data_IF_465206961511
#
_entry.id   IF_465206961511
#
_cell.length_a   1.000
_cell.length_b   1.000
_cell.length_c   1.000
_cell.angle_alpha   90.00
_cell.angle_beta   90.00
_cell.angle_gamma   90.00
#
_symmetry.space_group_name_H-M   'P 1'
#
loop_
_entity.id
_entity.type
_entity.pdbx_description
1 polymer ?
#
# COMPACT_ATOMS: atom_id res chain seq x y z
N UNK A 1 -15.81 -22.25 7.12
CA UNK A 1 -15.51 -22.33 5.90
C UNK A 1 -14.26 -22.70 6.14
N UNK A 2 -13.15 -23.20 5.51
CA UNK A 2 -11.52 -23.16 5.47
C UNK A 2 -11.19 -22.66 4.07
N UNK A 3 -10.97 -21.62 3.81
CA UNK A 3 -10.63 -20.92 2.44
C UNK A 3 -9.18 -21.93 2.18
N UNK A 4 -9.24 -22.01 0.98
CA UNK A 4 -8.32 -23.14 0.40
C UNK A 4 -7.03 -22.70 0.10
N UNK A 5 -6.90 -21.47 0.48
CA UNK A 5 -5.50 -20.55 0.77
C UNK A 5 -5.03 -19.94 -0.80
N UNK A 6 -6.24 -20.27 -1.45
CA UNK A 6 -5.61 -20.06 -2.91
C UNK A 6 -6.36 -18.72 -3.62
N UNK A 7 -5.29 -17.86 -3.97
CA UNK A 7 -5.64 -16.25 -4.15
C UNK A 7 -6.07 -16.07 -6.09
N UNK A 8 -6.92 -15.56 -6.38
CA UNK A 8 -7.26 -15.22 -7.65
C UNK A 8 -7.64 -14.09 -7.78
N UNK A 9 -7.02 -13.16 -8.75
CA UNK A 9 -7.87 -11.92 -9.63
C UNK A 9 -9.18 -12.59 -10.70
N UNK A 10 -10.11 -11.69 -10.21
CA UNK A 10 -11.75 -12.17 -10.76
C UNK A 10 -11.73 -10.83 -11.84
N UNK A 11 -11.50 -10.99 -12.82
CA UNK A 11 -12.25 -9.34 -13.74
C UNK A 11 -13.89 -9.69 -13.60
N UNK A 12 -14.62 -9.21 -13.23
CA UNK A 12 -16.14 -9.47 -13.03
C UNK A 12 -16.75 -9.77 -13.95
N UNK A 13 -16.92 -8.32 -15.13
CA UNK A 13 -17.32 -8.73 -16.55
C UNK A 13 -16.90 -9.98 -17.30
N UNK A 14 -15.53 -10.12 -17.49
CA UNK A 14 -15.06 -10.50 -18.85
C UNK A 14 -15.24 -12.36 -18.60
N UNK A 15 -15.37 -12.43 -16.58
CA UNK A 15 -15.36 -13.51 -15.59
C UNK A 15 -13.81 -13.91 -15.79
N UNK A 16 -12.70 -13.76 -16.78
CA UNK A 16 -11.29 -13.85 -16.66
C UNK A 16 -10.80 -13.81 -15.22
N UNK A 17 -10.28 -15.33 -15.00
CA UNK A 17 -9.46 -15.28 -13.56
C UNK A 17 -8.11 -15.26 -13.84
N UNK A 18 -7.41 -14.44 -12.61
CA UNK A 18 -5.90 -14.72 -12.99
C UNK A 18 -5.67 -15.38 -11.68
N UNK A 19 -4.96 -17.11 -11.65
CA UNK A 19 -4.63 -17.88 -10.55
C UNK A 19 -3.05 -17.06 -10.01
N UNK A 20 -2.93 -16.62 -8.49
CA UNK A 20 -2.10 -16.01 -7.80
C UNK A 20 -1.07 -17.79 -7.31
N UNK A 21 -0.01 -17.39 -6.92
CA UNK A 21 0.38 -17.90 -5.86
C UNK A 21 -0.04 -18.53 -4.42
N UNK A 22 -0.50 -19.54 -4.12
CA UNK A 22 -1.01 -19.70 -2.72
C UNK A 22 -0.61 -18.55 -1.54
N UNK A 23 -1.62 -18.48 -0.31
CA UNK A 23 -0.60 -17.89 0.59
C UNK A 23 0.03 -18.70 1.10
N UNK A 24 0.23 -20.06 1.10
CA UNK A 24 1.59 -20.46 2.01
C UNK A 24 2.87 -20.06 1.49
N UNK A 25 2.44 -19.92 0.43
CA UNK A 25 4.18 -18.90 -0.47
C UNK A 25 4.24 -17.60 0.14
N UNK A 26 2.95 -16.91 0.53
CA UNK A 26 3.58 -15.24 1.29
C UNK A 26 4.22 -15.80 2.30
N UNK A 27 3.58 -16.69 3.44
CA UNK A 27 3.95 -17.25 5.09
C UNK A 27 5.33 -17.66 5.08
N UNK A 28 6.03 -18.67 3.42
CA UNK A 28 7.45 -19.20 3.58
C UNK A 28 8.25 -18.50 4.14
N UNK A 29 8.07 -16.64 4.05
CA UNK A 29 9.30 -15.77 3.77
C UNK A 29 9.66 -15.71 5.86
N UNK A 30 9.04 -16.19 6.56
CA UNK A 30 9.01 -15.66 7.69
C UNK A 30 9.65 -16.80 8.81
N UNK A 31 8.93 -17.92 8.51
CA UNK A 31 9.70 -19.11 8.97
C UNK A 31 8.98 -19.14 10.51
N UNK A 32 8.35 -19.00 10.95
CA UNK A 32 7.54 -18.85 12.57
C UNK A 32 6.11 -18.95 12.18
N UNK A 33 5.50 -19.47 13.34
CA UNK A 33 4.13 -20.03 13.92
C UNK A 33 2.92 -20.09 13.59
N UNK A 34 1.98 -21.00 13.81
CA UNK A 34 0.98 -21.12 13.76
C UNK A 34 0.16 -20.23 14.48
N UNK A 35 -0.80 -19.30 13.80
CA UNK A 35 -1.64 -17.78 14.00
C UNK A 35 -2.61 -18.87 15.96
N UNK A 36 -2.51 -18.18 16.38
CA UNK A 36 -3.79 -18.65 17.84
C UNK A 36 -5.03 -18.83 16.82
N UNK A 37 -5.70 -19.77 16.90
CA UNK A 37 -7.07 -19.78 16.55
C UNK A 37 -8.33 -18.57 16.86
N UNK A 38 -8.63 -17.68 15.93
CA UNK A 38 -9.42 -16.56 15.67
C UNK A 38 -9.20 -15.21 15.10
N UNK A 39 -7.80 -15.49 15.36
CA UNK A 39 -7.35 -13.79 14.14
C UNK A 39 -7.21 -14.40 12.94
N UNK A 40 -7.80 -13.89 11.79
CA UNK A 40 -7.71 -14.63 10.04
C UNK A 40 -6.94 -12.97 9.78
N UNK A 41 -5.76 -12.30 10.55
CA UNK A 41 -4.98 -11.08 9.76
C UNK A 41 -4.02 -11.73 8.37
N UNK A 42 -4.14 -12.44 7.44
CA UNK A 42 -3.62 -12.57 6.63
C UNK A 42 -4.49 -12.94 5.11
N UNK A 43 -4.88 -11.29 5.35
CA UNK A 43 -5.44 -10.93 3.94
C UNK A 43 -4.69 -10.04 2.63
N UNK A 44 -4.47 -10.21 1.58
CA UNK A 44 -4.07 -9.03 1.10
C UNK A 44 -4.98 -7.78 0.82
N UNK A 45 -4.26 -6.82 1.49
CA UNK A 45 -5.34 -5.43 1.73
C UNK A 45 -5.41 -4.80 0.23
N UNK A 46 -4.39 -4.26 -0.41
CA UNK A 46 -4.07 -3.25 -1.09
C UNK A 46 -3.55 -4.18 -2.32
N UNK A 47 -3.97 -3.93 -3.67
CA UNK A 47 -3.26 -4.35 -4.90
C UNK A 47 -3.21 -3.17 -6.15
N UNK A 48 -2.13 -3.38 -7.12
CA UNK A 48 -2.18 -2.75 -8.26
C UNK A 48 -1.41 -3.68 -9.25
N UNK A 49 -1.90 -3.29 -10.46
CA UNK A 49 -1.51 -3.63 -11.55
C UNK A 49 -0.83 -2.85 -12.45
N UNK A 50 0.42 -3.47 -12.84
CA UNK A 50 1.18 -2.23 -13.92
C UNK A 50 0.70 -1.47 -15.01
N UNK A 51 -0.13 -2.62 -15.50
CA UNK A 51 -0.71 -2.58 -16.87
C UNK A 51 -2.08 -3.69 -17.04
N UNK A 52 -3.16 -2.98 -17.65
CA UNK A 52 -4.60 -3.93 -17.96
C UNK A 52 -4.28 -5.07 -18.58
N UNK A 53 -4.63 -6.36 -17.98
CA UNK A 53 -3.92 -7.44 -18.02
C UNK A 53 -4.72 -8.13 -18.85
N UNK A 54 -5.93 -7.37 -19.48
CA UNK A 54 -6.86 -7.76 -21.04
C UNK A 54 -5.85 -7.29 -22.00
N UNK A 55 -5.14 -6.52 -22.19
CA UNK A 55 -4.70 -5.85 -23.43
C UNK A 55 -2.55 -6.43 -23.40
N UNK A 56 -2.31 -6.59 -22.32
CA UNK A 56 -0.79 -7.21 -22.39
C UNK A 56 -0.73 -8.73 -20.89
N UNK A 57 0.00 -9.15 -21.27
CA UNK A 57 0.31 -10.40 -20.95
C UNK A 57 2.08 -9.85 -19.69
N UNK A 58 2.19 -8.58 -20.35
CA UNK A 58 4.14 -8.16 -19.58
C UNK A 58 3.13 -6.87 -18.70
N UNK A 59 2.82 -7.21 -17.16
CA UNK A 59 2.47 -6.78 -16.25
C UNK A 59 3.25 -7.68 -14.96
N UNK A 60 2.94 -6.73 -13.74
CA UNK A 60 3.06 -7.05 -12.53
C UNK A 60 1.98 -7.03 -12.09
N UNK A 61 1.57 -7.51 -10.80
CA UNK A 61 0.88 -7.40 -9.48
C UNK A 61 1.70 -7.74 -8.54
N UNK A 62 1.52 -6.19 -8.30
CA UNK A 62 1.88 -6.12 -6.56
C UNK A 62 0.56 -5.69 -5.56
N UNK A 63 1.26 -6.58 -4.37
CA UNK A 63 0.06 -6.67 -2.84
C UNK A 63 0.54 -5.96 -1.87
N UNK A 64 -0.08 -5.63 -1.11
CA UNK A 64 0.38 -5.12 0.43
C UNK A 64 -0.57 -6.06 1.20
N UNK A 65 0.23 -6.56 1.90
CA UNK A 65 -0.39 -7.90 2.81
C UNK A 65 -0.26 -7.76 4.40
N UNK A 66 -0.76 -7.84 5.20
CA UNK A 66 -0.88 -7.94 6.75
C UNK A 66 -0.03 -9.22 6.78
N UNK A 67 1.13 -9.22 8.10
CA UNK A 67 1.90 -10.28 8.05
C UNK A 67 2.22 -10.16 9.61
N UNK A 68 2.20 -9.61 10.68
CA UNK A 68 2.62 -9.11 11.75
C UNK A 68 2.99 -7.57 11.55
N UNK A 69 3.17 -7.53 10.69
CA UNK A 69 4.05 -5.92 9.90
C UNK A 69 3.22 -5.49 8.43
N UNK A 70 3.03 -4.35 8.11
CA UNK A 70 2.60 -4.39 6.94
C UNK A 70 4.11 -5.09 5.55
N UNK A 71 3.45 -5.68 4.90
CA UNK A 71 4.38 -6.64 3.82
C UNK A 71 3.89 -5.91 2.38
N UNK A 72 5.28 -6.30 1.62
CA UNK A 72 4.74 -6.03 0.23
C UNK A 72 5.73 -6.85 -0.89
N UNK A 73 4.38 -7.37 -1.64
CA UNK A 73 5.64 -8.93 -2.19
C UNK A 73 4.93 -7.85 -3.95
N UNK A 74 5.52 -8.78 -5.30
CA UNK A 74 5.02 -8.94 -6.35
C UNK A 74 4.58 -10.07 -7.36
N UNK A 75 4.43 -10.49 -8.07
CA UNK A 75 4.19 -11.72 -9.44
C UNK A 75 4.10 -11.11 -10.65
N UNK A 76 4.53 -11.66 -11.62
CA UNK A 76 3.80 -11.75 -13.05
C UNK A 76 4.10 -12.98 -13.59
N UNK A 77 3.20 -12.74 -14.67
CA UNK A 77 2.49 -13.53 -15.65
C UNK A 77 3.81 -14.60 -15.74
N UNK A 78 3.67 -16.54 -15.41
CA UNK A 78 4.56 -16.94 -14.94
C UNK A 78 5.59 -17.21 -14.33
N UNK A 79 5.57 -16.09 -13.39
CA UNK A 79 6.60 -16.32 -12.13
C UNK A 79 5.83 -18.14 -11.31
N UNK A 80 6.62 -18.30 -10.49
CA UNK A 80 6.10 -19.28 -9.80
C UNK A 80 5.57 -19.30 -8.21
N UNK A 81 6.49 -18.21 -7.71
CA UNK A 81 6.55 -17.82 -6.30
C UNK A 81 5.93 -16.27 -6.54
N UNK A 82 5.86 -15.70 -5.40
CA UNK A 82 6.15 -14.11 -4.93
C UNK A 82 7.34 -14.02 -4.52
N UNK A 83 7.50 -12.49 -4.78
CA UNK A 83 8.63 -12.04 -4.66
C UNK A 83 8.63 -10.73 -3.72
N UNK A 84 9.24 -10.76 -2.52
CA UNK A 84 8.89 -10.02 -1.32
C UNK A 84 9.69 -8.85 -1.49
N UNK A 85 9.81 -7.81 -1.01
CA UNK A 85 9.87 -6.53 -0.71
C UNK A 85 10.14 -6.13 0.86
N UNK A 86 11.46 -6.59 1.34
CA UNK A 86 12.00 -6.73 2.61
C UNK A 86 11.59 -5.36 3.31
N UNK A 87 10.69 -4.58 4.33
CA UNK A 87 10.45 -3.75 4.79
C UNK A 87 11.04 -3.83 6.46
N UNK A 88 11.87 -4.78 6.46
CA UNK A 88 11.78 -5.03 8.03
C UNK A 88 13.41 -4.74 8.45
N UNK A 89 13.61 -4.21 9.41
CA UNK A 89 15.12 -3.88 10.16
C UNK A 89 14.99 -5.02 11.38
N UNK A 90 14.97 -6.31 10.80
CA UNK A 90 15.74 -7.66 12.08
C UNK A 90 17.21 -7.42 12.44
N UNK A 91 17.43 -6.45 13.38
CA UNK A 91 18.78 -6.72 13.75
C UNK A 91 19.30 -8.17 14.54
N UNK A 92 18.16 -9.33 14.08
CA UNK A 92 17.65 -10.24 15.27
C UNK A 92 18.77 -11.92 14.48
N UNK A 93 19.54 -12.65 15.20
CA UNK A 93 19.89 -13.91 14.54
C UNK A 93 19.06 -14.50 13.24
N UNK A 94 20.02 -14.59 12.69
CA UNK A 94 19.77 -15.22 11.34
C UNK A 94 18.55 -16.28 11.25
N UNK A 95 17.24 -16.26 11.17
CA UNK A 95 16.36 -16.95 11.12
C UNK A 95 16.24 -18.17 9.89
N UNK A 96 16.53 -19.48 10.02
CA UNK A 96 16.53 -20.40 9.02
C UNK A 96 15.75 -19.84 7.78
N UNK A 97 16.49 -19.58 6.02
CA UNK A 97 16.29 -19.32 5.19
C UNK A 97 15.43 -20.31 4.65
N UNK A 98 14.10 -19.96 4.04
CA UNK A 98 12.85 -20.54 3.63
C UNK A 98 13.64 -21.46 2.60
N UNK A 99 13.10 -22.58 2.61
CA UNK A 99 13.15 -24.03 1.24
C UNK A 99 12.78 -23.93 0.61
N UNK A 100 11.89 -22.48 -0.01
CA UNK A 100 11.90 -21.97 -1.34
C UNK A 100 12.68 -20.53 -1.30
N UNK A 101 13.62 -20.80 -2.37
CA UNK A 101 14.15 -18.99 -2.79
C UNK A 101 13.19 -18.15 -2.50
N UNK A 102 12.74 -17.45 -1.71
CA UNK A 102 12.09 -16.33 -2.19
C UNK A 102 13.44 -14.91 -2.45
N UNK A 103 12.89 -14.56 -3.49
CA UNK A 103 14.14 -13.43 -3.90
C UNK A 103 13.88 -12.22 -3.34
N UNK A 104 14.68 -12.11 -2.17
CA UNK A 104 14.67 -10.11 -1.76
C UNK A 104 14.82 -9.23 -3.03
N UNK A 105 13.92 -8.34 -3.31
CA UNK A 105 13.60 -7.38 -4.38
C UNK A 105 14.47 -6.35 -4.08
N UNK A 106 14.08 -5.32 -3.14
CA UNK A 106 14.54 -4.11 -2.07
C UNK A 106 14.26 -4.40 -1.02
N UNK A 107 15.65 -4.19 -0.08
CA UNK A 107 15.40 -3.39 1.20
C UNK A 107 15.50 -2.12 0.97
N UNK A 108 13.87 -1.81 1.97
CA UNK A 108 14.01 -0.33 2.61
C UNK A 108 14.75 -0.33 3.66
N UNK A 109 15.67 0.63 3.83
CA UNK A 109 16.39 1.12 5.29
C UNK A 109 16.51 2.54 4.78
N UNK A 110 15.77 2.68 6.01
CA UNK A 110 15.54 4.03 6.69
C UNK A 110 15.33 3.75 7.93
N UNK A 111 15.97 5.23 9.35
CA UNK A 111 16.16 4.84 10.66
C UNK A 111 14.45 5.09 10.91
N UNK A 112 14.15 6.30 9.86
CA UNK A 112 12.56 6.91 10.04
C UNK A 112 11.47 5.29 10.52
N UNK A 113 12.01 4.56 9.92
CA UNK A 113 11.05 2.98 9.78
C UNK A 113 11.33 2.42 11.14
N UNK A 114 11.98 2.61 12.29
CA UNK A 114 12.33 2.42 13.43
C UNK A 114 11.16 2.76 14.53
N UNK A 115 11.29 4.07 13.99
CA UNK A 115 10.21 5.26 15.38
C UNK A 115 9.03 5.51 14.69
N UNK A 116 8.60 5.19 13.37
CA UNK A 116 6.75 5.53 12.76
C UNK A 116 6.51 4.45 12.34
N UNK A 117 5.00 4.85 12.58
CA UNK A 117 4.03 3.75 12.02
C UNK A 117 4.22 4.02 10.67
N UNK A 118 4.37 3.24 9.90
CA UNK A 118 4.26 2.90 8.48
C UNK A 118 3.34 2.20 7.47
N UNK A 119 2.60 2.86 6.30
CA UNK A 119 1.80 2.43 5.88
C UNK A 119 2.51 2.53 3.64
N UNK A 120 2.17 1.46 3.07
CA UNK A 120 2.51 1.64 1.65
C UNK A 120 1.65 1.58 0.91
N UNK A 121 1.58 2.77 0.09
CA UNK A 121 0.34 2.38 -1.24
C UNK A 121 1.49 2.41 -2.49
N UNK A 122 0.47 2.07 -3.41
CA UNK A 122 0.99 1.50 -4.74
C UNK A 122 0.38 2.15 -5.81
N UNK A 123 0.83 3.07 -6.81
CA UNK A 123 -0.25 4.20 -7.79
C UNK A 123 1.10 3.70 -8.78
N UNK A 124 0.18 3.98 -9.59
CA UNK A 124 0.74 3.62 -11.34
C UNK A 124 0.63 4.92 -11.81
N UNK A 125 1.66 5.69 -12.54
CA UNK A 125 1.55 6.86 -13.07
C UNK A 125 2.76 7.16 -14.23
N UNK A 126 2.41 7.34 -15.33
CA UNK A 126 2.43 7.45 -16.97
C UNK A 126 3.16 5.87 -17.43
N UNK A 127 2.61 5.10 -16.77
CA UNK A 127 3.31 3.90 -16.99
C UNK A 127 4.25 3.22 -15.62
N UNK A 128 4.73 3.75 -15.24
CA UNK A 128 5.21 3.84 -14.21
C UNK A 128 4.62 3.28 -12.55
N UNK A 129 5.52 2.42 -11.73
CA UNK A 129 4.98 1.92 -10.52
C UNK A 129 5.53 2.50 -9.80
N UNK A 130 4.88 3.66 -8.87
CA UNK A 130 5.54 4.53 -7.53
C UNK A 130 4.93 3.36 -6.25
N UNK A 131 6.13 3.52 -5.67
CA UNK A 131 5.66 3.14 -4.19
C UNK A 131 5.58 4.29 -3.42
N UNK A 132 4.59 5.02 -2.87
CA UNK A 132 4.15 6.00 -1.89
C UNK A 132 4.24 5.31 -0.16
N UNK A 133 5.02 5.60 0.44
CA UNK A 133 5.66 5.71 2.07
C UNK A 133 5.07 6.82 2.95
N UNK A 134 3.95 6.28 3.29
CA UNK A 134 3.26 7.52 4.41
C UNK A 134 3.67 7.05 5.79
N UNK A 135 4.78 7.94 6.44
CA UNK A 135 4.89 7.77 7.78
C UNK A 135 4.41 8.52 9.00
N UNK A 136 3.83 7.95 10.06
CA UNK A 136 2.86 8.46 11.12
C UNK A 136 3.61 8.25 12.57
N UNK A 137 3.03 9.30 13.40
CA UNK A 137 2.97 9.19 14.96
C UNK A 137 1.91 8.43 15.68
N UNK A 138 2.04 7.47 16.40
CA UNK A 138 0.98 7.79 17.28
C UNK A 138 0.92 8.70 18.26
N UNK A 139 -0.65 9.09 18.10
CA UNK A 139 -0.99 10.06 18.71
C UNK A 139 -1.88 9.80 20.15
N UNK A 140 -1.30 9.68 21.48
CA UNK A 140 -1.36 9.19 22.73
C UNK A 140 -2.47 10.10 22.81
N UNK A 141 -2.91 11.50 23.06
CA UNK A 141 -4.22 12.43 23.21
C UNK A 141 -5.16 11.97 22.88
N UNK A 142 -4.99 11.75 21.15
CA UNK A 142 -6.14 10.78 20.68
C UNK A 142 -6.74 9.73 20.01
N UNK A 143 -5.41 8.84 20.57
CA UNK A 143 -5.64 7.23 20.68
C UNK A 143 -5.74 7.48 19.17
N UNK A 144 -5.16 8.22 18.34
CA UNK A 144 -4.97 8.11 17.07
C UNK A 144 -3.67 8.29 16.33
N UNK A 145 -3.70 8.03 14.86
CA UNK A 145 -2.44 8.53 13.88
C UNK A 145 -2.12 9.74 13.37
N UNK A 146 -0.84 10.34 13.50
CA UNK A 146 -0.73 12.11 12.95
C UNK A 146 0.03 11.53 11.56
N UNK A 147 -0.14 11.84 10.78
CA UNK A 147 0.39 11.75 9.40
C UNK A 147 1.26 13.23 9.28
N UNK A 148 3.05 12.55 9.19
CA UNK A 148 3.73 13.68 9.39
C UNK A 148 4.70 13.22 8.06
N UNK A 149 4.75 12.65 7.34
CA UNK A 149 5.75 12.87 6.22
C UNK A 149 4.99 11.63 5.11
N UNK A 150 5.22 11.93 3.71
CA UNK A 150 5.25 10.90 2.67
C UNK A 150 6.59 11.04 1.98
N UNK A 151 6.91 10.04 1.45
CA UNK A 151 8.32 9.31 0.49
C UNK A 151 7.40 8.62 -0.52
N UNK A 152 7.67 9.03 -1.92
CA UNK A 152 8.01 8.83 -3.36
C UNK A 152 9.04 8.07 -3.87
N UNK A 153 8.80 6.86 -4.05
CA UNK A 153 10.29 5.98 -5.15
C UNK A 153 9.21 5.52 -6.39
N UNK A 154 9.48 5.29 -7.29
CA UNK A 154 9.81 4.87 -8.51
C UNK A 154 10.37 3.42 -8.25
N UNK A 155 9.63 2.56 -8.42
CA UNK A 155 10.12 1.18 -8.77
C UNK A 155 10.61 0.46 -9.78
N UNK A 156 11.84 0.31 -10.27
CA UNK A 156 12.31 -0.29 -11.30
C UNK A 156 12.14 -2.15 -11.01
N UNK A 157 11.41 -2.80 -11.45
CA UNK A 157 11.24 -4.20 -10.78
C UNK A 157 12.01 -5.10 -11.88
N UNK A 158 12.81 -4.56 -12.85
CA UNK A 158 13.96 -5.49 -13.90
C UNK A 158 15.26 -5.37 -12.52
N UNK A 159 15.67 -3.95 -12.36
CA UNK A 159 16.96 -3.52 -12.07
C UNK A 159 16.63 -3.77 -10.77
N UNK A 160 15.77 -3.97 -10.07
CA UNK A 160 15.45 -4.04 -8.66
C UNK A 160 15.70 -2.87 -7.70
N UNK A 161 15.32 -2.05 -7.83
CA UNK A 161 15.78 -0.31 -7.60
C UNK A 161 14.94 0.66 -7.54
N UNK A 162 14.97 0.88 -6.25
CA UNK A 162 14.10 2.00 -5.92
C UNK A 162 14.94 3.43 -5.98
N UNK A 163 14.11 4.44 -6.51
CA UNK A 163 14.77 6.21 -6.94
C UNK A 163 13.73 6.89 -6.51
N UNK A 164 14.07 7.33 -5.08
CA UNK A 164 13.19 8.06 -4.95
C UNK A 164 12.87 9.34 -5.86
N UNK A 165 11.70 10.22 -5.65
CA UNK A 165 11.32 11.15 -6.42
C UNK A 165 10.78 12.21 -5.50
N UNK A 166 10.72 13.48 -6.18
CA UNK A 166 9.95 14.77 -5.41
C UNK A 166 9.02 15.89 -6.30
N UNK A 167 9.01 15.37 -7.38
CA UNK A 167 8.48 15.74 -8.61
C UNK A 167 7.38 14.95 -9.07
N UNK A 168 6.03 15.13 -9.41
CA UNK A 168 5.45 14.04 -10.11
C UNK A 168 4.61 15.11 -11.39
N UNK A 169 5.83 16.66 -11.80
CA UNK A 169 5.20 17.13 -12.55
C UNK A 169 3.54 17.53 -12.26
N UNK A 170 2.81 17.85 -13.42
CA UNK A 170 0.98 18.14 -13.38
C UNK A 170 0.51 17.05 -12.66
N UNK A 171 0.85 16.13 -12.03
CA UNK A 171 0.04 15.23 -11.64
C UNK A 171 -0.25 15.27 -9.91
N UNK A 172 -0.89 14.67 -9.66
CA UNK A 172 -1.20 14.30 -8.42
C UNK A 172 -1.98 12.96 -8.19
N UNK A 173 -1.20 13.12 -6.71
CA UNK A 173 -1.88 11.15 -6.05
C UNK A 173 -2.91 11.44 -5.10
N UNK A 174 -3.60 10.88 -4.72
CA UNK A 174 -5.03 10.27 -3.91
C UNK A 174 -4.57 9.00 -3.29
N UNK A 175 -4.80 9.15 -2.21
CA UNK A 175 -4.30 7.84 -1.30
C UNK A 175 -5.71 8.08 -0.32
N UNK A 176 -6.09 6.63 0.06
CA UNK A 176 -6.87 6.15 1.04
C UNK A 176 -7.10 4.66 1.08
N UNK A 177 -8.69 4.41 2.10
CA UNK A 177 -8.90 2.89 2.18
C UNK A 177 -9.51 2.05 0.74
N UNK A 178 -9.79 2.90 -0.23
CA UNK A 178 -10.33 2.18 -1.35
C UNK A 178 -9.05 1.73 -2.62
N UNK A 179 -8.00 2.86 -2.16
CA UNK A 179 -7.22 2.28 -2.76
C UNK A 179 -6.12 3.43 -3.34
N UNK A 180 -5.22 3.66 -4.10
CA UNK A 180 -4.37 4.98 -4.42
C UNK A 180 -4.56 5.23 -6.09
N UNK A 181 -4.31 5.94 -6.35
CA UNK A 181 -4.71 6.36 -7.94
C UNK A 181 -3.97 8.07 -7.86
N UNK A 182 -3.18 8.39 -9.45
CA UNK A 182 -3.29 9.40 -9.78
C UNK A 182 -3.69 9.85 -10.94
N UNK A 183 -3.89 11.18 -10.92
CA UNK A 183 -4.48 12.22 -11.72
C UNK A 183 -3.96 13.57 -12.16
N UNK A 184 -4.13 13.37 -14.06
CA UNK A 184 -3.47 14.93 -14.18
C UNK A 184 -4.02 15.88 -13.65
N UNK A 185 -3.57 16.78 -12.93
CA UNK A 185 -3.81 17.69 -12.06
C UNK A 185 -4.48 19.13 -12.94
N UNK A 186 -3.70 19.56 -14.22
CA UNK A 186 -4.25 20.39 -15.13
C UNK A 186 -5.25 20.18 -15.48
N UNK A 187 -6.24 18.76 -15.83
CA UNK A 187 -7.55 18.90 -16.09
C UNK A 187 -8.62 19.35 -14.89
N UNK A 188 -8.55 19.75 -13.74
CA UNK A 188 -9.70 20.14 -12.33
C UNK A 188 -9.21 21.21 -11.83
N UNK A 189 -9.86 21.94 -11.76
CA UNK A 189 -10.00 23.23 -10.78
C UNK A 189 -9.60 22.78 -9.48
N UNK A 190 -8.89 23.30 -9.10
CA UNK A 190 -8.16 23.47 -7.36
C UNK A 190 -7.60 21.98 -6.68
N UNK A 191 -7.24 21.31 -7.54
CA UNK A 191 -6.29 20.16 -7.44
C UNK A 191 -5.16 20.82 -7.76
N UNK A 192 -4.20 20.90 -6.68
CA UNK A 192 -2.46 21.26 -6.67
C UNK A 192 -1.42 20.30 -7.80
N UNK A 193 -0.66 20.81 -8.48
CA UNK A 193 0.01 19.55 -8.70
C UNK A 193 1.14 19.15 -8.09
N UNK A 194 1.89 18.11 -8.15
CA UNK A 194 3.01 18.23 -7.40
C UNK A 194 2.63 17.55 -5.90
N UNK A 195 1.71 17.29 -6.23
CA UNK A 195 0.63 17.11 -4.04
C UNK A 195 0.48 15.67 -4.22
N UNK A 196 0.13 15.02 -2.87
CA UNK A 196 -0.82 13.52 -2.38
C UNK A 196 -1.69 14.02 -1.39
N UNK A 197 -2.82 13.73 -1.69
CA UNK A 197 -3.82 14.06 -1.30
C UNK A 197 -4.40 12.61 -0.62
N UNK A 198 -4.56 12.71 1.22
CA UNK A 198 -4.95 11.67 1.39
C UNK A 198 -5.73 11.73 2.61
N UNK A 199 -6.83 10.47 2.94
CA UNK A 199 -7.84 10.33 3.31
C UNK A 199 -7.64 9.53 5.19
N UNK A 200 -8.01 9.69 5.78
CA UNK A 200 -7.46 8.69 7.10
C UNK A 200 -8.12 7.06 6.56
N UNK A 201 -6.58 5.79 6.83
CA UNK A 201 -6.85 5.02 6.54
C UNK A 201 -5.87 3.86 7.46
N UNK A 202 -6.05 4.15 8.81
CA UNK A 202 -6.04 3.55 9.98
C UNK A 202 -6.93 2.52 10.55
N UNK A 203 -7.95 2.03 9.62
CA UNK A 203 -8.84 1.06 10.05
C UNK A 203 -9.32 0.54 11.41
N UNK A 204 -8.09 -0.19 11.81
CA UNK A 204 -7.94 -0.54 12.84
C UNK A 204 -7.98 -0.47 14.04
N UNK A 205 -7.86 1.08 13.94
CA UNK A 205 -8.03 1.95 15.13
C UNK A 205 -9.32 2.69 14.95
N UNK A 206 -10.27 2.63 14.34
CA UNK A 206 -11.53 3.42 14.44
C UNK A 206 -12.78 2.90 15.16
N UNK A 207 -12.14 1.28 16.02
CA UNK A 207 -13.01 0.88 17.08
C UNK A 207 -12.42 1.16 18.13
N UNK A 208 -11.12 1.83 18.17
CA UNK A 208 -11.29 2.35 19.62
C UNK A 208 -10.85 3.96 19.50
N UNK A 209 -10.76 4.53 18.60
CA UNK A 209 -11.13 6.55 18.85
C UNK A 209 -11.91 6.75 19.00
N UNK A 210 -12.47 7.65 19.49
CA UNK A 210 -13.60 8.35 20.01
C UNK A 210 -14.29 8.70 18.47
N UNK A 211 -14.97 8.88 18.18
CA UNK A 211 -16.09 8.69 17.12
C UNK A 211 -15.48 7.95 15.63
N UNK A 212 -14.56 7.40 15.68
CA UNK A 212 -14.18 6.66 15.10
C UNK A 212 -12.69 7.28 13.99
N UNK A 213 -12.39 6.76 12.43
CA UNK A 213 -11.76 7.19 11.75
C UNK A 213 -12.00 8.70 11.18
N UNK A 214 -11.11 9.38 10.05
CA UNK A 214 -11.53 10.62 9.18
C UNK A 214 -11.04 11.81 10.13
N UNK A 215 -9.74 11.67 11.20
CA UNK A 215 -8.61 12.63 11.37
C UNK A 215 -7.61 13.25 10.89
N UNK A 216 -7.00 11.95 10.14
CA UNK A 216 -5.64 12.18 9.65
C UNK A 216 -5.99 11.66 7.84
N UNK A 217 -6.09 13.55 7.39
CA UNK A 217 -6.38 13.89 6.68
C UNK A 217 -6.34 15.34 5.88
N UNK A 218 -5.32 15.31 5.14
CA UNK A 218 -4.54 16.23 4.66
C UNK A 218 -4.20 16.18 2.83
N UNK A 219 -3.35 17.34 2.54
CA UNK A 219 -2.76 17.36 1.53
C UNK A 219 -1.14 17.53 2.06
N UNK A 220 -0.48 16.56 0.80
CA UNK A 220 1.16 17.30 1.36
C UNK A 220 1.62 17.60 -0.19
N UNK A 221 2.56 18.63 -0.16
CA UNK A 221 3.40 18.79 -0.89
C UNK A 221 4.38 18.24 -1.17
N UNK A 222 4.84 17.39 -2.11
CA UNK A 222 5.74 16.74 -2.58
C UNK A 222 7.17 17.89 -2.46
N UNK A 223 7.21 19.25 -2.83
CA UNK A 223 8.19 20.12 -3.12
C UNK A 223 8.71 20.34 -1.87
N UNK A 224 8.07 20.82 -0.81
CA UNK A 224 8.65 21.67 0.58
C UNK A 224 7.84 20.42 1.99
N UNK A 225 7.12 19.56 1.72
CA UNK A 225 6.91 18.40 2.77
C UNK A 225 5.95 18.90 3.71
N UNK A 226 4.80 20.04 3.50
CA UNK A 226 4.24 20.74 3.88
C UNK A 226 3.21 19.92 3.77
N UNK A 227 2.25 19.65 5.23
CA UNK A 227 0.67 19.02 5.19
C UNK A 227 0.13 20.02 5.77
N UNK A 228 -1.12 20.33 4.66
CA UNK A 228 -1.96 21.12 5.42
C UNK A 228 -3.33 20.19 4.96
N UNK A 229 -4.45 20.98 6.26
CA UNK A 229 -6.17 19.90 6.89
C UNK A 229 -6.83 20.83 5.24
N UNK A 230 -6.94 19.99 3.95
CA UNK A 230 -8.07 20.77 3.13
C UNK A 230 -9.74 20.72 3.40
N UNK A 231 -10.18 20.38 4.73
CA UNK A 231 -11.29 19.71 5.00
C UNK A 231 -11.27 20.48 6.20
N UNK A 232 -12.12 21.76 6.98
CA UNK A 232 -12.15 22.91 7.68
C UNK A 232 -12.87 21.95 9.23
N UNK A 233 -13.46 21.10 8.80
CA UNK A 233 -14.47 20.24 9.57
C UNK A 233 -14.27 19.09 9.60
N UNK A 234 -15.08 18.37 10.41
CA UNK A 234 -14.89 16.54 11.44
C UNK A 234 -15.85 16.13 10.52
N UNK A 235 -15.29 15.22 9.33
CA UNK A 235 -16.15 13.76 9.10
C UNK A 235 -15.50 12.76 9.71
N UNK A 236 -16.06 12.24 11.19
CA UNK A 236 -15.80 11.36 11.57
C UNK A 236 -16.71 10.39 11.77
N UNK A 237 -16.18 8.86 11.36
CA UNK A 237 -17.32 7.57 11.35
C UNK A 237 -16.42 6.41 11.42
N UNK A 238 -16.66 5.69 12.40
CA UNK A 238 -15.78 3.89 12.87
C UNK A 238 -16.18 3.32 11.87
N UNK A 239 -17.31 3.43 10.88
CA UNK A 239 -17.56 2.36 10.03
C UNK A 239 -17.18 3.13 8.02
N UNK A 240 -17.60 4.34 8.19
CA UNK A 240 -16.99 4.86 7.03
C UNK A 240 -16.26 6.19 7.09
N UNK A 241 -14.68 6.40 7.35
CA UNK A 241 -14.62 7.75 7.09
C UNK A 241 -14.25 8.39 5.79
N UNK A 242 -14.18 9.72 4.99
CA UNK A 242 -13.72 10.18 4.51
C UNK A 242 -13.12 8.40 2.71
N UNK A 243 -13.74 9.02 2.11
CA UNK A 243 -12.79 8.00 0.91
C UNK A 243 -12.70 8.74 -0.23
N UNK A 244 -11.86 8.68 -1.02
CA UNK A 244 -12.00 8.79 -2.50
C UNK A 244 -13.20 8.12 -3.42
N UNK A 245 -13.56 8.70 -4.21
CA UNK A 245 -14.36 8.04 -5.43
C UNK A 245 -14.37 8.60 -6.92
N UNK A 246 -13.79 7.82 -7.28
CA UNK A 246 -13.64 7.69 -8.73
C UNK A 246 -14.89 7.10 -9.57
N UNK A 247 -15.66 7.68 -10.41
CA UNK A 247 -16.66 8.07 -11.42
C UNK A 247 -16.33 6.29 -12.53
N UNK A 248 -16.25 5.52 -12.43
CA UNK A 248 -15.75 4.40 -13.16
C UNK A 248 -16.76 3.90 -14.04
N UNK A 249 -17.38 3.93 -15.28
CA UNK A 249 -18.35 2.83 -16.25
C UNK A 249 -18.15 3.57 -17.38
N UNK A 250 -16.57 3.32 -18.01
CA UNK A 250 -16.69 3.13 -19.40
C UNK A 250 -16.69 1.91 -19.94
#
# INVERSE_FOLDING_TARGET
MSCNGEFNLLHPFSRNQIQLPSRQALSDFVGLEEVPKGQIYRCIDKTVLSANPSLTSDYVLMISYFNFSNCLAFWRPGDLNWTNIDTRNFGGPSIAQPIVKSHLLVRLKDKIFDEASVQFYLVELHGALLLVTLFAHHNEEEDGYDTFKFKVSELDVIKRELRDINDLGDSTIFLGRNGASSIDSSKFKGVKPNHIYFTDDWIEEFNYVEGGGGRDMGTYDLEDGIIESFYPGLSLSRICPPTWVTPSFR
#
